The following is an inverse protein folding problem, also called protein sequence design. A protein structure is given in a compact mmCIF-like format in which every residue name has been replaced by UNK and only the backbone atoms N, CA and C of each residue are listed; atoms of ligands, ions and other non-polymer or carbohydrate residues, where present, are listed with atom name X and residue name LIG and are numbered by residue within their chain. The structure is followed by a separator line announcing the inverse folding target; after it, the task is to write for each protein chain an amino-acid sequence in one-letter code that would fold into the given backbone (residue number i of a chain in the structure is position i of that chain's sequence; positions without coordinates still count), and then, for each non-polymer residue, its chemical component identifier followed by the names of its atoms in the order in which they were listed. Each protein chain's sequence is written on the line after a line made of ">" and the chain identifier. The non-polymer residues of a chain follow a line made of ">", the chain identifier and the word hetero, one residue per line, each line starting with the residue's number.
data_IF_694748468871
#
_entry.id   IF_694748468871
#
_cell.length_a   1.000
_cell.length_b   1.000
_cell.length_c   1.000
_cell.angle_alpha   90.00
_cell.angle_beta   90.00
_cell.angle_gamma   90.00
#
_symmetry.space_group_name_H-M   'P 1'
#
loop_
_entity.id
_entity.type
_entity.pdbx_description
1 polymer ?
#
# COMPACT_ATOMS: atom_id res chain seq x y z
N UNK A 1 -10.27 -25.14 -1.40
CA UNK A 1 -10.48 -25.83 -0.28
C UNK A 1 -12.49 -25.77 -0.45
N UNK A 2 -13.19 -26.84 0.58
CA UNK A 2 -14.12 -26.57 0.16
C UNK A 2 -14.94 -25.68 0.57
N UNK A 3 -16.73 -25.29 -0.04
CA UNK A 3 -17.43 -24.16 0.37
C UNK A 3 -18.11 -24.82 1.58
N UNK A 4 -17.94 -26.41 2.29
CA UNK A 4 -18.53 -26.90 2.91
C UNK A 4 -18.68 -26.98 4.48
N UNK A 5 -17.55 -26.14 4.95
CA UNK A 5 -16.69 -26.03 6.13
C UNK A 5 -17.24 -24.77 6.64
N UNK A 6 -17.43 -23.59 5.95
CA UNK A 6 -17.35 -22.49 6.23
C UNK A 6 -19.43 -22.17 6.84
N UNK A 7 -20.14 -23.13 5.56
CA UNK A 7 -21.21 -22.82 6.30
C UNK A 7 -21.73 -23.15 7.27
N UNK A 8 -21.28 -24.35 7.79
CA UNK A 8 -21.53 -24.84 8.94
C UNK A 8 -21.15 -24.17 10.38
N UNK A 9 -19.48 -23.36 10.26
CA UNK A 9 -18.92 -22.87 10.96
C UNK A 9 -20.26 -21.32 11.19
N UNK A 10 -20.62 -20.93 10.02
CA UNK A 10 -21.65 -19.50 10.36
C UNK A 10 -23.16 -20.12 10.62
N UNK A 11 -23.62 -21.42 10.38
CA UNK A 11 -24.51 -21.67 11.07
C UNK A 11 -24.94 -21.63 13.05
N UNK A 12 -23.35 -22.08 13.17
CA UNK A 12 -22.81 -22.78 14.65
C UNK A 12 -22.95 -21.80 15.18
N UNK A 13 -22.52 -20.05 14.92
CA UNK A 13 -22.10 -18.77 15.42
C UNK A 13 -23.50 -18.13 15.51
N UNK A 14 -24.29 -18.32 14.34
CA UNK A 14 -25.68 -18.12 14.83
C UNK A 14 -26.38 -18.27 16.03
N UNK A 15 -26.67 -19.81 15.69
CA UNK A 15 -27.29 -20.48 16.98
C UNK A 15 -26.71 -20.24 18.29
N UNK A 16 -25.74 -19.99 18.47
CA UNK A 16 -24.50 -19.58 19.80
C UNK A 16 -25.01 -17.75 19.36
N UNK A 17 -26.28 -16.82 19.21
CA UNK A 17 -26.23 -16.15 19.39
C UNK A 17 -25.44 -14.73 18.80
N UNK A 18 -24.56 -14.86 18.00
CA UNK A 18 -23.37 -13.99 17.03
C UNK A 18 -24.60 -13.73 15.83
N UNK A 19 -24.05 -12.14 15.80
CA UNK A 19 -24.14 -11.76 14.31
C UNK A 19 -23.25 -11.95 13.41
N UNK A 20 -23.61 -12.82 12.57
CA UNK A 20 -22.60 -12.67 11.51
C UNK A 20 -22.95 -11.96 9.94
N UNK A 21 -22.36 -11.30 9.75
CA UNK A 21 -22.25 -10.19 8.88
C UNK A 21 -21.54 -10.81 7.57
N UNK A 22 -21.89 -11.18 6.42
CA UNK A 22 -21.54 -12.04 5.24
C UNK A 22 -20.12 -11.19 5.06
N UNK A 23 -18.99 -11.41 4.27
CA UNK A 23 -17.90 -10.48 4.15
C UNK A 23 -18.47 -9.68 2.51
N UNK A 24 -19.33 -10.15 2.06
CA UNK A 24 -20.16 -9.53 0.26
C UNK A 24 -20.43 -8.06 1.14
N UNK A 25 -20.99 -8.34 2.25
CA UNK A 25 -21.71 -6.86 3.20
C UNK A 25 -20.67 -5.69 2.70
N UNK A 26 -19.66 -6.29 3.22
CA UNK A 26 -18.55 -5.09 3.34
C UNK A 26 -17.78 -4.75 1.98
N UNK A 27 -18.38 -5.14 1.11
CA UNK A 27 -18.44 -4.58 -0.29
C UNK A 27 -19.41 -3.80 -1.56
N UNK A 28 -20.26 -4.08 -0.49
CA UNK A 28 -21.45 -3.52 -1.56
C UNK A 28 -21.82 -1.97 -2.13
N UNK A 29 -20.87 -1.03 -1.51
CA UNK A 29 -20.52 0.12 -1.58
C UNK A 29 -19.29 0.18 -2.89
N UNK A 30 -18.55 -0.91 -3.48
CA UNK A 30 -17.64 -1.11 -4.15
C UNK A 30 -18.15 -0.45 -5.95
N UNK A 31 -17.52 -0.35 -6.67
CA UNK A 31 -17.90 0.28 -7.51
C UNK A 31 -17.68 -1.59 -8.94
N UNK A 32 -18.39 -2.04 -9.74
CA UNK A 32 -18.02 -3.07 -10.69
C UNK A 32 -16.73 -2.96 -11.65
N UNK A 33 -16.77 -2.17 -12.07
CA UNK A 33 -15.55 -0.98 -12.56
C UNK A 33 -14.24 -1.56 -11.69
N UNK A 34 -13.95 -1.25 -10.21
CA UNK A 34 -13.09 -1.48 -9.47
C UNK A 34 -12.45 -3.12 -9.46
N UNK A 35 -13.93 -3.80 -9.15
CA UNK A 35 -13.63 -5.30 -8.88
C UNK A 35 -13.26 -5.78 -10.28
N UNK A 36 -12.96 -5.55 -11.71
CA UNK A 36 -12.55 -5.95 -13.03
C UNK A 36 -11.45 -5.71 -12.70
N UNK A 37 -10.79 -4.62 -12.16
CA UNK A 37 -9.48 -3.84 -11.87
C UNK A 37 -8.44 -4.67 -11.03
N UNK A 38 -9.28 -5.19 -9.66
CA UNK A 38 -9.20 -5.91 -8.73
C UNK A 38 -9.00 -7.30 -8.92
N UNK A 39 -9.77 -8.00 -9.88
CA UNK A 39 -9.48 -9.19 -10.02
C UNK A 39 -8.51 -9.32 -11.27
N UNK A 40 -7.68 -8.41 -12.25
CA UNK A 40 -6.53 -8.73 -12.53
C UNK A 40 -5.38 -8.13 -11.58
N UNK A 41 -5.29 -7.77 -10.65
CA UNK A 41 -4.37 -7.43 -9.32
C UNK A 41 -3.96 -7.79 -8.69
N UNK A 42 -5.52 -8.58 -8.13
CA UNK A 42 -5.40 -9.47 -6.57
C UNK A 42 -4.27 -10.19 -6.31
N UNK A 43 -3.38 -11.23 -7.07
CA UNK A 43 -2.79 -12.14 -6.80
C UNK A 43 -1.28 -11.45 -7.32
N UNK A 44 -1.16 -9.78 -7.33
CA UNK A 44 0.59 -9.42 -7.33
C UNK A 44 0.16 -8.55 -6.49
N UNK A 45 -1.10 -8.36 -5.10
CA UNK A 45 -0.53 -7.73 -4.30
C UNK A 45 -1.27 -8.78 -2.55
N UNK A 46 -0.71 -8.04 -1.80
CA UNK A 46 -0.89 -8.35 -0.36
C UNK A 46 -1.90 -7.66 0.37
N UNK A 47 -2.38 -6.27 -0.16
CA UNK A 47 -3.62 -5.72 0.20
C UNK A 47 -4.52 -6.03 0.15
N UNK A 48 -5.77 -5.71 1.09
CA UNK A 48 -6.96 -5.81 1.35
C UNK A 48 -8.08 -5.13 0.12
N UNK A 49 -9.00 -6.02 -0.16
CA UNK A 49 -9.82 -5.11 -1.29
C UNK A 49 -10.56 -3.77 -1.01
N UNK A 50 -10.46 -3.65 0.63
CA UNK A 50 -10.37 -2.07 0.90
C UNK A 50 -9.62 -1.19 0.94
N UNK A 51 -8.54 -1.72 0.97
CA UNK A 51 -7.28 -0.90 0.57
C UNK A 51 -6.99 -0.81 -0.52
N UNK A 52 -7.13 -1.41 -2.03
CA UNK A 52 -7.48 -1.76 -3.24
C UNK A 52 -8.13 -0.40 -3.62
N UNK A 53 -9.37 -0.57 -2.68
CA UNK A 53 -10.42 0.37 -3.67
C UNK A 53 -10.41 1.73 -2.62
N UNK A 54 -10.07 1.71 -1.80
CA UNK A 54 -9.29 3.12 -1.34
C UNK A 54 -8.36 3.88 -2.16
N UNK A 55 -7.34 3.09 -2.35
CA UNK A 55 -6.38 3.16 -3.64
C UNK A 55 -7.30 3.68 -5.27
N UNK A 56 -7.99 3.03 -5.25
CA UNK A 56 -8.56 3.43 -7.03
C UNK A 56 -9.29 4.39 -6.73
N UNK A 57 -10.10 5.16 -5.51
CA UNK A 57 -10.88 6.00 -5.29
C UNK A 57 -9.77 7.26 -5.02
N UNK A 58 -8.50 7.09 -4.54
CA UNK A 58 -7.35 8.09 -4.47
C UNK A 58 -7.20 8.38 -6.16
N UNK A 59 -6.81 7.41 -6.65
CA UNK A 59 -6.41 7.59 -8.11
C UNK A 59 -7.41 8.91 -8.74
N UNK A 60 -8.73 8.39 -8.50
CA UNK A 60 -9.83 9.13 -9.10
C UNK A 60 -10.65 10.48 -8.81
N UNK A 61 -10.06 10.44 -7.39
CA UNK A 61 -10.20 11.89 -6.55
C UNK A 61 -8.79 12.85 -7.18
N UNK A 62 -7.66 12.19 -7.07
CA UNK A 62 -6.37 13.19 -7.67
C UNK A 62 -6.38 13.99 -8.67
N UNK A 63 -6.65 13.05 -9.51
CA UNK A 63 -7.22 12.91 -11.17
C UNK A 63 -8.63 14.12 -11.30
N UNK A 64 -9.66 13.99 -10.79
CA UNK A 64 -10.97 14.16 -10.66
C UNK A 64 -10.74 15.74 -10.52
N UNK A 65 -9.48 16.29 -9.23
CA UNK A 65 -9.82 17.61 -8.68
C UNK A 65 -8.27 18.09 -9.17
N UNK A 66 -7.80 17.54 -10.18
CA UNK A 66 -6.58 18.48 -10.84
C UNK A 66 -5.39 18.66 -9.79
N UNK A 67 -5.18 17.29 -9.07
CA UNK A 67 -3.78 18.00 -7.68
C UNK A 67 -3.07 17.30 -9.00
N UNK A 68 -1.59 18.01 -8.78
CA UNK A 68 -0.53 17.98 -9.65
C UNK A 68 0.11 16.90 -9.10
N UNK A 69 1.25 15.92 -9.81
CA UNK A 69 1.93 15.77 -9.61
C UNK A 69 2.27 13.78 -9.50
N UNK A 70 2.97 13.01 -9.39
CA UNK A 70 3.54 11.37 -9.89
C UNK A 70 2.60 10.92 -8.64
N UNK A 71 2.86 9.76 -9.03
CA UNK A 71 2.43 8.72 -7.74
C UNK A 71 3.62 8.18 -7.16
N UNK A 72 3.89 7.68 -5.73
CA UNK A 72 5.25 7.13 -5.56
C UNK A 72 4.75 5.90 -4.96
N UNK A 73 5.21 4.33 -4.67
CA UNK A 73 4.90 3.97 -3.53
C UNK A 73 6.19 3.27 -2.96
N UNK A 74 6.42 3.38 -1.77
CA UNK A 74 7.73 2.63 -1.67
C UNK A 74 7.27 1.24 -0.59
N UNK A 75 8.14 0.20 -0.85
CA UNK A 75 7.89 -0.92 -0.87
C UNK A 75 6.13 -1.94 -1.79
N UNK A 76 6.91 -2.06 -3.23
CA UNK A 76 5.88 -2.72 -4.03
C UNK A 76 5.80 -4.45 -3.93
N UNK A 77 6.57 -4.92 -3.26
CA UNK A 77 6.51 -6.40 -3.73
C UNK A 77 6.68 -6.69 -4.81
N UNK A 78 5.01 -7.57 -5.66
CA UNK A 78 5.09 -8.01 -7.02
C UNK A 78 4.28 -6.88 -7.84
N UNK A 79 4.15 -5.44 -7.14
CA UNK A 79 3.43 -4.56 -7.93
C UNK A 79 2.11 -4.16 -8.17
N UNK A 80 1.52 -5.12 -7.67
CA UNK A 80 -0.02 -5.15 -7.40
C UNK A 80 -1.04 -3.67 -7.45
N UNK A 81 -0.51 -2.80 -6.41
CA UNK A 81 -0.87 -1.97 -6.35
C UNK A 81 -0.36 -0.52 -7.09
N UNK A 82 0.70 -0.78 -7.63
CA UNK A 82 1.23 -0.05 -8.62
C UNK A 82 0.43 -0.53 -10.11
N UNK A 83 -0.24 -1.64 -10.53
CA UNK A 83 -0.73 -1.41 -11.30
C UNK A 83 -2.05 -1.66 -11.09
N UNK A 84 -2.85 -1.63 -10.33
CA UNK A 84 -3.92 -1.16 -10.19
C UNK A 84 -3.85 0.44 -10.33
N UNK A 85 -3.10 1.18 -10.20
CA UNK A 85 -3.33 2.78 -10.15
C UNK A 85 -2.98 3.17 -11.93
N UNK A 86 -1.83 2.44 -12.50
CA UNK A 86 -1.41 2.31 -14.48
C UNK A 86 -2.97 2.26 -14.54
N UNK A 87 -3.69 0.89 -14.44
CA UNK A 87 -5.20 0.76 -15.11
C UNK A 87 -6.47 1.67 -14.19
N UNK A 88 -6.06 2.19 -13.05
CA UNK A 88 -7.33 3.30 -13.36
C UNK A 88 -7.00 4.06 -13.81
N UNK A 89 -5.79 5.12 -13.74
CA UNK A 89 -5.10 6.00 -15.14
C UNK A 89 -5.89 5.53 -16.31
N UNK A 90 -5.56 4.52 -16.89
CA UNK A 90 -6.30 3.79 -18.10
C UNK A 90 -7.58 4.46 -18.07
N UNK A 91 -7.75 3.50 -17.61
CA UNK A 91 -9.69 3.93 -17.61
C UNK A 91 -10.19 5.83 -17.12
N UNK A 92 -9.14 6.05 -16.62
CA UNK A 92 -9.78 7.56 -16.96
C UNK A 92 -9.00 8.36 -18.24
N UNK A 93 -8.53 7.56 -19.17
CA UNK A 93 -7.69 7.61 -20.04
C UNK A 93 -6.75 9.39 -19.94
N UNK A 94 -6.07 9.48 -18.24
CA UNK A 94 -5.48 10.23 -18.22
C UNK A 94 -3.65 9.99 -18.28
N UNK A 95 -3.41 10.59 -19.11
CA UNK A 95 -1.74 10.36 -19.56
C UNK A 95 -0.71 11.73 -19.03
N UNK A 96 0.31 11.16 -18.90
CA UNK A 96 1.90 11.81 -18.56
C UNK A 96 1.67 11.52 -17.00
N UNK A 97 1.47 10.98 -16.09
CA UNK A 97 1.40 10.87 -14.59
C UNK A 97 2.96 9.38 -14.74
N UNK A 98 3.74 9.70 -13.61
CA UNK A 98 4.69 8.40 -13.26
C UNK A 98 4.26 8.08 -12.14
N UNK A 99 4.55 6.80 -12.36
CA UNK A 99 4.59 5.60 -11.05
C UNK A 99 6.04 5.04 -10.40
N UNK A 100 6.35 5.53 -9.10
CA UNK A 100 7.73 5.42 -9.09
C UNK A 100 7.23 4.01 -8.21
N UNK A 101 7.97 3.17 -8.44
CA UNK A 101 8.34 1.92 -7.50
C UNK A 101 9.39 1.90 -6.31
N UNK A 102 9.27 2.12 -5.56
CA UNK A 102 10.76 2.02 -4.35
C UNK A 102 10.52 1.22 -3.77
N UNK A 103 11.49 -0.06 -4.15
CA UNK A 103 11.46 -0.77 -3.49
C UNK A 103 13.12 -1.89 -3.54
N UNK A 104 13.94 -2.40 -2.26
CA UNK A 104 14.93 -3.60 -2.87
C UNK A 104 15.20 -4.39 -3.72
N UNK A 105 13.59 -4.98 -4.43
CA UNK A 105 13.34 -5.55 -4.94
C UNK A 105 14.25 -7.08 -4.76
N UNK A 106 14.79 -7.29 -3.31
CA UNK A 106 15.47 -8.16 -2.82
C UNK A 106 15.08 -8.90 -1.09
N UNK A 107 13.78 -7.98 -0.75
CA UNK A 107 13.44 -8.22 0.54
C UNK A 107 13.19 -6.91 1.57
N UNK A 108 13.16 -7.75 2.78
CA UNK A 108 13.04 -6.80 3.65
C UNK A 108 14.69 -6.45 4.24
N UNK A 109 14.60 -5.07 4.28
CA UNK A 109 15.70 -4.60 5.18
C UNK A 109 15.80 -4.97 6.62
N UNK A 110 16.94 -5.20 7.37
CA UNK A 110 16.47 -5.45 8.85
C UNK A 110 16.20 -4.98 9.79
N UNK A 111 15.21 -4.92 10.94
CA UNK A 111 14.65 -4.63 11.26
C UNK A 111 15.52 -4.09 12.74
N UNK A 112 15.10 -3.23 13.42
CA UNK A 112 15.31 -2.60 15.29
C UNK A 112 14.25 -2.94 15.45
N UNK A 113 14.21 -2.80 17.42
CA UNK A 113 13.87 -2.80 18.47
C UNK A 113 12.21 -2.49 18.22
N UNK A 114 12.08 -0.93 17.26
CA UNK A 114 10.86 -0.66 16.96
C UNK A 114 10.23 -1.73 16.70
N UNK A 115 10.54 -2.54 15.50
CA UNK A 115 9.82 -3.18 14.84
C UNK A 115 8.87 -4.11 15.23
N UNK A 116 7.62 -4.48 15.65
CA UNK A 116 7.12 -5.33 16.41
C UNK A 116 5.51 -5.29 16.20
N UNK A 117 5.03 -6.40 16.17
CA UNK A 117 3.86 -6.44 15.94
C UNK A 117 2.55 -6.33 16.82
N UNK A 118 2.01 -5.17 16.33
CA UNK A 118 1.14 -3.96 17.00
C UNK A 118 -0.22 -4.85 18.11
N UNK A 119 -0.29 -5.88 17.51
CA UNK A 119 -1.52 -7.07 17.97
C UNK A 119 -0.84 -7.79 19.41
N UNK A 120 0.68 -7.79 19.91
CA UNK A 120 0.99 -9.13 20.48
C UNK A 120 1.82 -8.60 21.09
N UNK A 121 3.22 -7.43 20.68
CA UNK A 121 4.22 -6.89 20.96
C UNK A 121 5.49 -7.68 20.66
N UNK A 122 5.46 -8.83 19.95
CA UNK A 122 6.27 -9.58 19.07
C UNK A 122 6.94 -8.67 18.06
N UNK A 123 8.63 -9.12 18.39
CA UNK A 123 9.71 -8.27 17.40
C UNK A 123 9.65 -9.27 16.29
N UNK A 124 10.10 -8.62 15.38
CA UNK A 124 9.78 -9.24 13.96
C UNK A 124 11.33 -9.61 13.83
N UNK A 125 12.80 -9.28 14.32
CA UNK A 125 14.15 -9.76 14.44
C UNK A 125 14.17 -11.17 14.31
N UNK A 126 13.44 -11.86 15.16
CA UNK A 126 14.00 -13.38 14.79
C UNK A 126 13.10 -13.59 13.76
N UNK A 127 12.18 -13.75 13.48
CA UNK A 127 12.00 -14.03 11.85
C UNK A 127 12.44 -13.73 11.21
N UNK A 128 12.86 -11.72 11.12
CA UNK A 128 14.43 -12.31 9.76
C UNK A 128 15.06 -12.88 10.04
N UNK A 129 16.24 -12.59 11.02
CA UNK A 129 17.08 -13.77 11.45
C UNK A 129 17.03 -15.47 10.87
N UNK A 130 15.78 -15.65 10.94
CA UNK A 130 14.96 -17.08 10.25
C UNK A 130 15.04 -17.48 8.71
N UNK A 131 14.83 -16.26 8.22
CA UNK A 131 14.72 -16.23 6.70
C UNK A 131 14.95 -15.04 5.70
N UNK A 132 14.80 -14.22 6.36
CA UNK A 132 15.16 -12.45 5.94
C UNK A 132 13.80 -12.22 5.31
N UNK A 133 12.90 -12.67 5.88
CA UNK A 133 11.22 -12.71 4.45
C UNK A 133 11.33 -12.75 3.47
N UNK A 134 12.35 -14.05 2.93
CA UNK A 134 12.81 -14.28 1.50
C UNK A 134 11.50 -14.30 0.64
N UNK A 135 10.37 -14.69 1.03
CA UNK A 135 9.03 -14.62 0.58
C UNK A 135 8.18 -13.39 0.05
N UNK A 136 9.10 -11.93 0.41
CA UNK A 136 8.70 -11.17 -0.02
C UNK A 136 10.07 -10.65 -0.68
N UNK A 137 10.76 -11.09 -0.91
CA UNK A 137 12.17 -11.14 -2.00
C UNK A 137 11.15 -11.30 -3.33
N UNK A 138 11.16 -10.30 -4.53
CA UNK A 138 10.97 -10.61 -6.09
C UNK A 138 11.72 -9.84 -6.72
N UNK A 139 12.24 -10.35 -7.42
CA UNK A 139 13.64 -9.14 -8.53
C UNK A 139 12.98 -8.15 -9.16
N UNK A 140 13.78 -7.18 -9.81
CA UNK A 140 12.60 -5.84 -10.15
C UNK A 140 12.91 -6.06 -11.66
N UNK A 141 13.50 -7.51 -12.49
CA UNK A 141 13.02 -7.81 -13.90
C UNK A 141 12.09 -8.66 -13.78
N UNK A 142 11.74 -9.86 -12.38
CA UNK A 142 10.32 -10.17 -12.40
C UNK A 142 8.98 -9.32 -11.81
N UNK A 143 9.21 -8.49 -11.36
CA UNK A 143 8.51 -7.46 -11.25
C UNK A 143 7.95 -7.10 -12.47
N UNK A 144 9.23 -6.40 -13.17
CA UNK A 144 8.64 -5.86 -14.38
C UNK A 144 8.15 -6.69 -15.60
N UNK A 145 8.08 -8.17 -15.30
CA UNK A 145 7.67 -8.80 -16.42
C UNK A 145 6.23 -9.02 -16.03
N UNK A 146 6.03 -8.99 -14.31
CA UNK A 146 4.65 -8.93 -13.92
C UNK A 146 3.50 -8.01 -13.91
N UNK A 147 4.19 -6.59 -14.36
CA UNK A 147 3.57 -5.37 -14.52
C UNK A 147 3.22 -5.47 -16.01
N UNK A 148 4.12 -5.69 -16.58
CA UNK A 148 3.75 -6.12 -18.06
C UNK A 148 2.85 -7.37 -19.11
N UNK A 149 2.76 -8.19 -17.55
CA UNK A 149 1.52 -9.21 -17.93
C UNK A 149 -0.03 -8.69 -17.58
N UNK A 150 0.13 -7.55 -17.24
CA UNK A 150 -1.20 -7.13 -16.34
C UNK A 150 -1.45 -5.84 -17.45
N UNK A 151 -0.70 -5.04 -17.39
CA UNK A 151 -0.80 -3.81 -18.00
C UNK A 151 -0.06 -3.71 -19.73
N UNK A 152 -0.75 -3.01 -20.56
CA UNK A 152 -0.14 -2.79 -21.82
C UNK A 152 0.71 -1.60 -21.71
N UNK A 153 1.02 -0.82 -21.15
CA UNK A 153 1.79 0.55 -21.52
C UNK A 153 2.64 0.57 -20.04
N UNK A 154 3.69 0.52 -20.70
CA UNK A 154 4.69 0.67 -19.53
C UNK A 154 5.77 1.76 -19.47
N UNK A 155 5.27 2.76 -19.99
CA UNK A 155 5.66 4.51 -19.64
C UNK A 155 5.56 4.87 -18.91
N UNK A 156 4.43 4.40 -17.86
CA UNK A 156 4.51 5.60 -16.77
C UNK A 156 4.99 4.70 -15.36
N UNK A 157 5.86 3.62 -15.31
CA UNK A 157 6.39 2.72 -14.76
C UNK A 157 8.08 3.70 -14.12
N UNK A 158 8.42 3.85 -13.36
CA UNK A 158 9.80 4.14 -12.78
C UNK A 158 10.49 3.16 -11.89
N UNK A 159 11.00 2.21 -12.37
CA UNK A 159 11.64 0.98 -11.58
C UNK A 159 12.76 1.91 -10.48
N UNK A 160 12.65 1.65 -9.37
CA UNK A 160 13.74 2.25 -8.31
C UNK A 160 14.69 1.35 -7.32
N UNK A 161 15.58 0.64 -7.82
CA UNK A 161 15.81 -0.49 -7.02
C UNK A 161 17.29 0.01 -5.96
N UNK A 162 16.71 -0.41 -4.77
CA UNK A 162 17.38 -0.61 -4.13
C UNK A 162 16.97 -0.31 -2.74
N UNK A 163 17.69 0.33 -1.79
CA UNK A 163 17.47 0.43 0.01
C UNK A 163 16.66 1.80 -0.13
N UNK A 164 15.38 1.66 0.12
CA UNK A 164 14.54 2.87 0.12
C UNK A 164 15.02 4.22 0.70
N UNK A 165 15.79 3.83 1.76
CA UNK A 165 16.31 4.86 2.47
C UNK A 165 16.92 6.07 2.12
N UNK A 166 17.81 4.99 0.90
CA UNK A 166 19.52 5.70 0.20
C UNK A 166 18.80 5.71 -1.02
N UNK A 167 18.15 4.89 -1.63
CA UNK A 167 17.39 5.38 -3.19
C UNK A 167 16.82 7.18 -2.76
N UNK A 168 16.23 7.63 -1.84
CA UNK A 168 15.56 8.63 -1.78
C UNK A 168 16.13 9.91 -1.41
N UNK A 169 17.63 9.38 -0.75
CA UNK A 169 18.63 11.02 -1.00
C UNK A 169 18.95 11.05 -2.33
N UNK A 170 18.95 9.88 -3.91
CA UNK A 170 19.82 9.92 -5.11
C UNK A 170 18.61 10.61 -5.88
N UNK A 171 17.00 10.47 -5.38
CA UNK A 171 16.24 10.91 -6.58
C UNK A 171 15.23 12.43 -5.70
N UNK A 172 14.98 12.88 -7.43
CA UNK A 172 14.48 14.31 -6.58
C UNK A 172 13.06 14.04 -7.75
N UNK A 173 11.94 14.33 -6.81
CA UNK A 173 10.60 14.24 -7.20
C UNK A 173 10.04 16.00 -7.52
N UNK A 174 10.10 16.52 -8.51
CA UNK A 174 8.92 17.76 -8.41
C UNK A 174 7.66 17.60 -7.72
N UNK A 175 6.88 16.87 -7.61
CA UNK A 175 5.91 17.16 -7.28
C UNK A 175 5.06 15.56 -7.26
N UNK A 176 4.20 15.36 -5.83
CA UNK A 176 3.35 14.14 -5.73
C UNK A 176 2.33 14.12 -5.44
N UNK A 177 1.35 13.73 -5.97
CA UNK A 177 -0.37 13.48 -5.68
C UNK A 177 -0.23 12.50 -4.92
N UNK A 178 -0.17 11.30 -5.02
CA UNK A 178 -0.47 10.08 -4.11
C UNK A 178 0.71 9.42 -3.74
N UNK A 179 0.96 9.48 -2.49
CA UNK A 179 1.78 8.89 -1.47
C UNK A 179 1.71 7.82 -1.29
N UNK A 180 1.97 6.67 -1.43
CA UNK A 180 1.56 5.44 -0.22
C UNK A 180 3.02 4.64 0.04
N UNK A 181 2.76 4.67 1.74
CA UNK A 181 4.49 4.27 2.35
C UNK A 181 3.89 2.07 2.45
N UNK A 182 4.75 1.84 2.56
CA UNK A 182 4.04 0.56 2.89
C UNK A 182 5.70 -0.39 3.12
N UNK A 183 6.80 0.16 3.60
CA UNK A 183 7.81 -0.48 3.65
C UNK A 183 7.96 -1.10 5.06
N UNK A 184 6.79 -1.23 6.22
CA UNK A 184 6.86 -1.67 7.52
C UNK A 184 7.82 -1.30 8.33
N UNK A 185 8.41 -0.95 8.61
CA UNK A 185 9.70 -0.78 9.36
C UNK A 185 9.50 0.90 9.90
N UNK A 186 9.91 1.32 10.46
CA UNK A 186 10.41 2.54 11.53
C UNK A 186 11.07 3.27 10.51
N UNK A 187 12.24 2.77 10.51
CA UNK A 187 13.33 3.60 9.74
C UNK A 187 12.99 3.75 8.32
N UNK A 188 12.34 3.09 7.79
CA UNK A 188 11.97 3.13 6.60
C UNK A 188 10.65 4.29 6.42
N UNK A 189 9.84 4.06 6.71
CA UNK A 189 8.47 4.94 7.27
C UNK A 189 8.69 6.36 7.52
N UNK A 190 10.00 6.81 8.11
CA UNK A 190 10.26 7.71 8.69
C UNK A 190 11.14 8.94 7.77
N UNK A 191 11.79 7.70 7.01
CA UNK A 191 12.93 8.30 5.97
C UNK A 191 11.71 9.23 4.92
N UNK A 192 10.51 7.96 4.47
CA UNK A 192 9.72 8.09 3.61
C UNK A 192 9.06 9.64 3.68
N UNK A 193 8.41 9.66 5.07
CA UNK A 193 7.91 10.89 5.18
C UNK A 193 9.11 12.18 5.69
N UNK A 194 10.25 12.27 6.18
CA UNK A 194 11.08 13.07 5.60
C UNK A 194 10.97 13.55 4.33
N UNK A 195 11.39 12.73 3.43
CA UNK A 195 11.93 13.19 2.11
C UNK A 195 10.65 13.89 0.88
N UNK A 196 9.71 12.42 1.47
CA UNK A 196 8.24 12.38 0.19
C UNK A 196 6.51 13.26 0.75
N UNK A 197 6.91 13.34 2.16
CA UNK A 197 5.65 14.32 2.30
C UNK A 197 5.70 15.67 1.98
N UNK A 198 6.93 16.49 2.12
CA UNK A 198 7.47 17.81 1.72
C UNK A 198 6.78 17.98 0.63
N UNK A 199 6.95 16.82 -0.42
CA UNK A 199 6.58 17.02 -2.05
C UNK A 199 5.16 16.42 -2.43
N UNK A 200 4.73 16.16 -1.63
CA UNK A 200 2.95 15.72 -1.49
C UNK A 200 2.54 17.08 -1.94
N UNK A 201 1.67 17.27 -2.94
CA UNK A 201 0.93 18.44 -3.31
C UNK A 201 0.02 19.01 -2.13
N UNK A 202 -0.79 19.67 -1.70
CA UNK A 202 -2.01 20.30 -1.17
C UNK A 202 -3.00 19.85 -1.90
N UNK A 203 -4.05 18.75 -1.08
CA UNK A 203 -5.05 18.13 -1.49
C UNK A 203 -4.82 16.49 -1.75
N UNK A 204 -3.14 16.63 -2.20
CA UNK A 204 -2.69 14.85 -2.40
C UNK A 204 -3.39 13.93 -1.38
N UNK A 205 -2.99 12.90 -1.19
CA UNK A 205 -3.40 11.58 -0.71
C UNK A 205 -1.51 11.21 -0.07
N UNK A 206 -1.92 10.80 1.25
CA UNK A 206 -1.21 9.74 1.61
C UNK A 206 -1.72 8.81 1.98
N UNK A 207 -1.33 7.28 2.21
CA UNK A 207 -1.70 6.56 2.63
C UNK A 207 -0.74 5.46 2.98
N UNK A 208 -0.77 5.07 4.32
CA UNK A 208 0.15 4.40 5.03
C UNK A 208 -0.77 2.86 4.92
N UNK A 209 0.46 1.85 5.22
CA UNK A 209 -0.50 0.63 4.88
C UNK A 209 -0.60 0.07 6.05
N UNK A 210 0.75 0.20 6.87
CA UNK A 210 0.90 -0.60 7.98
C UNK A 210 1.07 0.07 9.29
N UNK A 211 -0.14 0.94 9.60
CA UNK A 211 0.26 2.00 10.27
C UNK A 211 -0.60 1.12 11.90
N UNK A 212 -1.47 -0.24 11.41
CA UNK A 212 -2.35 -0.92 12.51
C UNK A 212 -1.59 -1.78 12.66
N UNK A 213 -0.57 -2.31 12.19
CA UNK A 213 -0.11 -3.81 11.66
C UNK A 213 1.30 -3.97 12.91
N UNK A 214 1.88 -2.79 12.26
CA UNK A 214 3.49 -2.65 13.05
C UNK A 214 3.89 -1.05 13.48
N UNK A 215 4.35 -1.61 14.86
CA UNK A 215 4.54 -0.41 15.94
C UNK A 215 5.27 0.57 14.95
N UNK A 216 6.55 0.16 14.90
CA UNK A 216 7.37 0.94 14.15
C UNK A 216 7.30 1.93 12.75
N UNK A 217 6.50 1.38 12.19
CA UNK A 217 5.08 2.59 10.80
C UNK A 217 4.81 2.87 11.66
N UNK A 218 3.66 2.57 12.80
CA UNK A 218 2.83 4.10 13.41
C UNK A 218 3.66 5.00 14.07
N UNK A 219 4.57 4.30 14.95
CA UNK A 219 5.66 5.22 15.74
C UNK A 219 6.37 6.54 14.84
N UNK A 220 6.37 6.16 13.67
CA UNK A 220 7.01 6.99 12.68
C UNK A 220 6.16 7.72 12.30
N UNK A 221 5.17 7.09 12.03
CA UNK A 221 3.60 8.22 11.44
C UNK A 221 3.61 9.02 12.76
N UNK A 222 3.51 8.76 13.79
CA UNK A 222 3.26 9.47 15.07
C UNK A 222 4.22 10.63 15.16
N UNK A 223 5.34 10.38 15.13
CA UNK A 223 6.41 11.08 15.51
C UNK A 223 6.39 12.15 14.55
N UNK A 224 6.13 12.26 13.13
CA UNK A 224 6.35 12.93 11.96
C UNK A 224 4.94 13.95 12.29
N UNK A 225 4.25 13.41 12.49
CA UNK A 225 3.09 14.40 12.80
C UNK A 225 2.26 14.85 14.12
N UNK A 226 3.45 14.69 15.24
CA UNK A 226 3.27 14.96 16.47
C UNK A 226 2.95 16.70 16.15
N UNK A 227 3.94 17.63 15.86
CA UNK A 227 3.47 19.32 15.87
C UNK A 227 2.83 19.60 14.73
N UNK A 228 2.37 18.58 13.76
CA UNK A 228 1.30 18.60 12.39
C UNK A 228 0.33 18.08 12.45
N UNK A 229 -1.06 18.87 12.50
CA UNK A 229 -2.42 18.16 12.65
C UNK A 229 -2.31 17.56 11.00
N UNK A 230 -2.65 15.90 10.93
CA UNK A 230 -3.73 15.60 9.66
C UNK A 230 -4.50 14.41 10.17
N UNK A 231 -5.52 14.90 9.47
CA UNK A 231 -6.32 13.72 9.90
C UNK A 231 -6.72 12.07 8.94
N UNK A 232 -5.97 11.28 9.69
CA UNK A 232 -5.76 9.78 9.51
C UNK A 232 -7.05 9.21 9.62
N UNK A 233 -7.60 8.82 8.49
CA UNK A 233 -8.63 8.04 8.54
C UNK A 233 -8.37 6.94 8.40
N UNK A 234 -9.52 5.28 8.98
CA UNK A 234 -9.41 3.98 8.80
C UNK A 234 -9.46 3.67 7.20
N UNK A 235 -8.58 2.76 6.73
CA UNK A 235 -9.20 2.31 5.75
C UNK A 235 -9.71 0.68 6.07
N UNK A 236 -9.04 -0.02 7.00
CA UNK A 236 -9.21 -1.33 8.04
C UNK A 236 -8.69 -1.41 8.91
N UNK A 237 -8.42 -2.65 9.15
CA UNK A 237 -7.48 -3.08 10.59
C UNK A 237 -5.97 -1.98 10.78
N UNK A 238 -5.58 -2.40 9.31
CA UNK A 238 -3.80 -1.62 9.41
C UNK A 238 -3.81 -0.05 8.56
N UNK A 239 -4.32 -0.29 7.75
CA UNK A 239 -4.69 0.70 6.71
C UNK A 239 -4.47 2.34 7.23
N UNK A 240 -4.12 3.09 7.06
CA UNK A 240 -4.50 5.11 7.19
C UNK A 240 -4.61 5.82 5.97
N UNK A 241 -5.71 6.51 5.70
CA UNK A 241 -5.09 7.62 4.72
C UNK A 241 -5.26 9.02 5.38
N UNK A 242 -4.83 10.31 4.49
CA UNK A 242 -5.41 11.48 4.91
C UNK A 242 -5.19 12.16 3.45
N UNK A 243 -5.56 13.47 3.44
CA UNK A 243 -5.35 14.52 2.20
C UNK A 243 -4.56 15.68 2.81
N UNK A 244 -3.18 15.71 2.26
CA UNK A 244 -2.38 17.04 2.80
C UNK A 244 -2.91 18.24 2.62
N UNK A 245 -3.21 19.14 3.97
CA UNK A 245 -3.87 20.08 3.52
C UNK A 245 -3.27 21.30 3.07
#
# INVERSE_FOLDING_TARGET
>A
MSSSGAADAAEVLKKEGWGITPPSQYLTDMEDDFFHIWEMVKDYTMISVERGYSLYKSVQYVISGGIPGDFVECGVWKGGACMLMALTLEKLQEKGRKIFMYDTFSGMTEPTSEDVIAWNGAGVMERWKSNGFSSWAVGVETVREMVESVVSDMSPFVFVEGDVEKTLEEMTHQSISLLRLDTDWFASTAKELEVLYPLLSRGGILQIDDYGHFQGARKAVDEYFQDKPIFLSRIDYTGRQGIKC
#
